data_IF_037380288672
#
_entry.id   IF_037380288672
#
_cell.length_a   1.000
_cell.length_b   1.000
_cell.length_c   1.000
_cell.angle_alpha   90.00
_cell.angle_beta   90.00
_cell.angle_gamma   90.00
#
_symmetry.space_group_name_H-M   'P 1'
#
loop_
_entity.id
_entity.type
_entity.pdbx_description
1 polymer ?
#
# COMPACT_ATOMS: atom_id res chain seq x y z
N UNK A 1 -1.40 11.19 32.10
CA UNK A 1 -0.43 10.75 31.30
C UNK A 1 -0.98 9.48 30.11
N UNK A 2 -1.10 10.49 28.98
CA UNK A 2 -1.97 9.60 27.54
C UNK A 2 -1.01 7.98 27.51
N UNK A 3 -1.91 6.97 27.71
CA UNK A 3 -1.88 5.34 27.39
C UNK A 3 -0.38 4.78 27.22
N UNK A 4 0.20 5.39 26.71
CA UNK A 4 1.44 4.85 25.54
C UNK A 4 1.11 4.47 24.80
N UNK A 5 -0.04 3.78 24.51
CA UNK A 5 -0.51 2.87 23.70
C UNK A 5 -0.84 3.46 22.20
N UNK A 6 -0.99 2.58 20.92
CA UNK A 6 -1.66 3.06 19.93
C UNK A 6 -2.11 4.06 19.60
N UNK A 7 -1.96 5.16 18.63
CA UNK A 7 -3.21 5.86 18.35
C UNK A 7 -4.22 5.38 17.48
N UNK A 8 -5.12 6.44 17.26
CA UNK A 8 -6.57 5.53 16.53
C UNK A 8 -6.31 4.96 14.90
N UNK A 9 -5.27 5.98 14.52
CA UNK A 9 -4.60 6.31 12.79
C UNK A 9 -3.69 4.59 12.72
N UNK A 10 -3.33 4.31 13.86
CA UNK A 10 -2.07 3.32 14.00
C UNK A 10 -2.66 1.98 13.72
N UNK A 11 -3.88 2.15 14.60
CA UNK A 11 -4.45 0.81 14.77
C UNK A 11 -5.57 0.80 13.20
N UNK A 12 -5.86 1.39 12.96
CA UNK A 12 -6.64 1.72 11.43
C UNK A 12 -5.52 0.80 10.45
N UNK A 13 -4.29 1.49 10.43
CA UNK A 13 -3.16 0.99 9.65
C UNK A 13 -3.18 -0.62 9.59
N UNK A 14 -2.61 -0.46 10.94
CA UNK A 14 -2.02 -1.71 11.34
C UNK A 14 -3.48 -3.08 10.80
N UNK A 15 -4.13 -2.75 11.50
CA UNK A 15 -5.77 -3.71 11.01
C UNK A 15 -5.75 -4.12 9.40
N UNK A 16 -6.14 -2.71 8.95
CA UNK A 16 -5.44 -3.13 7.33
C UNK A 16 -4.33 -3.93 6.92
N UNK A 17 -3.31 -3.71 7.32
CA UNK A 17 -2.23 -4.38 7.15
C UNK A 17 -2.27 -5.82 7.19
N UNK A 18 -3.04 -6.44 8.55
CA UNK A 18 -3.45 -7.75 8.63
C UNK A 18 -4.41 -8.39 8.34
N UNK A 19 -5.33 -7.60 7.46
CA UNK A 19 -6.18 -7.42 6.50
C UNK A 19 -5.51 -8.02 5.59
N UNK A 20 -4.79 -7.14 4.68
CA UNK A 20 -4.04 -7.24 3.24
C UNK A 20 -3.17 -8.74 3.54
N UNK A 21 -2.59 -9.13 4.89
CA UNK A 21 -1.80 -10.50 4.85
C UNK A 21 -2.78 -11.67 5.06
N UNK A 22 -4.01 -11.29 5.49
CA UNK A 22 -5.02 -12.02 5.40
C UNK A 22 -5.72 -13.34 4.16
N UNK A 23 -5.73 -12.08 3.13
CA UNK A 23 -5.87 -12.82 1.76
C UNK A 23 -4.53 -13.30 0.85
N UNK A 24 -3.31 -13.24 1.78
CA UNK A 24 -2.18 -13.60 0.86
C UNK A 24 -2.24 -15.15 0.21
N UNK A 25 -3.09 -15.73 1.46
CA UNK A 25 -3.09 -17.48 0.79
C UNK A 25 -5.17 -17.27 0.73
N UNK A 26 -5.74 -17.00 0.54
CA UNK A 26 -7.23 -16.86 -0.31
C UNK A 26 -7.49 -17.39 -1.27
N UNK A 27 -8.28 -18.56 -1.46
CA UNK A 27 -8.15 -19.32 -2.98
C UNK A 27 -9.67 -18.75 -3.35
N UNK A 28 -9.95 -17.90 -4.45
CA UNK A 28 -11.54 -17.99 -4.91
C UNK A 28 -11.60 -18.63 -5.97
N UNK A 29 -12.79 -18.69 -5.85
CA UNK A 29 -13.69 -19.79 -7.34
C UNK A 29 -12.87 -19.39 -8.95
N UNK A 30 -12.42 -17.72 -8.95
CA UNK A 30 -12.47 -16.70 -9.42
C UNK A 30 -10.70 -17.20 -10.43
N UNK A 31 -10.46 -18.06 -9.11
CA UNK A 31 -8.57 -18.79 -9.65
C UNK A 31 -8.76 -19.87 -10.73
N UNK A 32 -10.12 -20.37 -10.62
CA UNK A 32 -10.44 -21.59 -11.48
C UNK A 32 -11.16 -21.45 -12.63
N UNK A 33 -11.99 -20.13 -12.49
CA UNK A 33 -12.72 -19.75 -13.47
C UNK A 33 -13.07 -17.99 -13.39
N UNK A 34 -11.89 -17.61 -14.28
CA UNK A 34 -11.39 -15.76 -14.24
C UNK A 34 -12.41 -15.18 -14.84
N UNK A 35 -13.73 -15.61 -15.35
CA UNK A 35 -14.38 -14.75 -15.84
C UNK A 35 -15.88 -14.45 -14.92
N UNK A 36 -15.74 -15.54 -13.48
CA UNK A 36 -16.46 -15.33 -12.58
C UNK A 36 -16.07 -14.28 -11.43
N UNK A 37 -14.60 -13.60 -11.37
CA UNK A 37 -13.76 -12.74 -10.83
C UNK A 37 -14.87 -11.50 -10.40
N UNK A 38 -15.61 -11.22 -11.48
CA UNK A 38 -16.66 -9.88 -11.65
C UNK A 38 -17.97 -10.42 -10.86
N UNK A 39 -18.20 -11.19 -10.02
CA UNK A 39 -19.40 -11.46 -9.49
C UNK A 39 -18.56 -11.60 -7.38
N UNK A 40 -17.32 -11.54 -7.41
CA UNK A 40 -16.95 -11.98 -6.04
C UNK A 40 -17.51 -12.45 -5.05
N UNK A 41 -17.90 -13.91 -5.82
CA UNK A 41 -18.35 -14.68 -5.13
C UNK A 41 -18.23 -14.84 -3.36
N UNK A 42 -16.49 -15.24 -3.18
CA UNK A 42 -16.00 -15.25 -2.23
C UNK A 42 -15.69 -13.68 -1.28
N UNK A 43 -16.22 -13.21 -1.85
CA UNK A 43 -15.89 -11.68 -1.13
C UNK A 43 -14.27 -10.89 -0.73
N UNK A 44 -13.14 -11.90 -1.40
CA UNK A 44 -11.92 -11.54 -1.14
C UNK A 44 -11.27 -10.38 -2.30
N UNK A 45 -11.66 -9.80 -3.24
CA UNK A 45 -11.82 -8.81 -4.34
C UNK A 45 -11.85 -7.42 -3.58
N UNK A 46 -13.59 -7.53 -2.46
CA UNK A 46 -13.65 -6.41 -2.10
C UNK A 46 -13.01 -5.93 -0.68
N UNK A 47 -12.38 -7.55 -0.07
CA UNK A 47 -12.10 -7.57 1.85
C UNK A 47 -10.24 -6.82 0.94
N UNK A 48 -9.78 -7.17 0.08
CA UNK A 48 -8.75 -6.68 -0.19
C UNK A 48 -8.39 -5.44 -1.14
N UNK A 49 -9.15 -4.94 -1.70
CA UNK A 49 -9.60 -3.75 -1.84
C UNK A 49 -9.75 -2.47 -1.02
N UNK A 50 -10.50 -3.00 -0.16
CA UNK A 50 -10.87 -2.11 1.31
C UNK A 50 -9.59 -1.81 2.39
N UNK A 51 -9.13 -3.58 2.36
CA UNK A 51 -7.94 -3.16 3.09
C UNK A 51 -6.20 -2.19 2.25
N UNK A 52 -6.56 -2.13 1.27
CA UNK A 52 -5.57 -1.86 0.90
C UNK A 52 -5.73 0.02 0.54
N UNK A 53 -6.99 0.11 0.31
CA UNK A 53 -7.46 1.58 0.52
C UNK A 53 -7.65 2.18 2.45
N UNK A 54 -7.21 1.16 3.21
CA UNK A 54 -7.46 1.94 4.39
C UNK A 54 -5.69 2.21 4.95
N UNK A 55 -4.58 1.01 4.42
CA UNK A 55 -3.75 1.33 4.45
C UNK A 55 -3.08 2.59 3.54
N UNK A 56 -3.33 2.72 2.50
CA UNK A 56 -3.47 3.97 1.63
C UNK A 56 -3.38 5.54 2.06
N UNK A 57 -4.23 5.24 2.40
CA UNK A 57 -5.35 6.46 3.21
C UNK A 57 -3.91 7.19 4.28
N UNK A 58 -2.95 6.68 5.08
CA UNK A 58 -2.16 6.62 5.53
C UNK A 58 -0.75 6.66 5.26
N UNK A 59 -0.27 6.06 4.45
CA UNK A 59 0.79 6.00 3.68
C UNK A 59 0.92 6.74 2.12
N UNK A 60 -0.09 6.97 1.75
CA UNK A 60 0.43 7.80 0.42
C UNK A 60 0.71 9.29 0.61
N UNK A 61 0.04 9.97 1.68
CA UNK A 61 0.92 10.89 2.00
C UNK A 61 2.09 11.00 2.50
N UNK A 62 2.63 10.59 3.25
CA UNK A 62 3.89 10.44 3.63
C UNK A 62 4.64 10.06 1.83
N UNK A 63 4.56 9.03 1.38
CA UNK A 63 5.08 8.70 0.26
C UNK A 63 5.16 10.00 -0.61
N UNK A 64 4.13 10.41 -0.58
CA UNK A 64 3.96 11.62 -1.51
C UNK A 64 5.10 13.19 -1.08
N UNK A 65 5.09 13.69 0.60
CA UNK A 65 6.36 14.50 0.94
C UNK A 65 7.27 13.84 0.34
N UNK A 66 7.76 12.59 0.56
CA UNK A 66 9.15 11.87 0.25
C UNK A 66 9.41 12.12 -1.01
N UNK A 67 8.74 12.13 -2.28
CA UNK A 67 8.39 12.03 -3.67
C UNK A 67 8.73 13.81 -3.65
N UNK A 68 8.18 14.57 -3.41
CA UNK A 68 8.06 16.16 -3.01
C UNK A 68 9.56 16.77 -2.41
N UNK A 69 10.09 15.72 -1.72
CA UNK A 69 11.64 16.03 -1.15
C UNK A 69 12.43 15.41 -2.30
N UNK A 70 12.45 14.47 -2.60
CA UNK A 70 13.22 14.53 -3.85
C UNK A 70 13.07 15.67 -4.88
N UNK A 71 11.88 16.03 -5.45
CA UNK A 71 11.45 16.63 -6.37
C UNK A 71 12.24 18.12 -6.47
N UNK A 72 11.90 18.84 -5.11
CA UNK A 72 12.54 19.79 -4.66
C UNK A 72 14.43 19.36 -4.52
N UNK A 73 15.11 18.89 -4.21
CA UNK A 73 16.48 18.45 -3.51
C UNK A 73 16.59 18.76 -2.48
N UNK A 74 15.43 18.66 -1.54
CA UNK A 74 15.55 18.41 -0.39
C UNK A 74 16.58 17.47 0.60
N UNK A 75 16.27 15.99 -0.68
CA UNK A 75 16.87 14.80 -0.61
C UNK A 75 17.84 14.42 -1.60
N UNK A 76 19.31 14.07 -1.05
CA UNK A 76 19.80 13.61 -2.37
C UNK A 76 20.49 12.10 -2.06
N UNK A 77 20.13 11.50 -0.62
CA UNK A 77 21.14 10.47 -0.98
C UNK A 77 19.47 9.03 -0.39
N UNK A 78 19.91 8.35 -0.66
CA UNK A 78 19.18 6.92 -0.65
C UNK A 78 19.05 6.66 0.43
N UNK A 79 18.66 6.95 1.98
CA UNK A 79 17.76 6.39 3.36
C UNK A 79 17.42 4.83 3.54
N UNK A 80 16.65 4.69 3.02
CA UNK A 80 15.46 3.62 3.41
C UNK A 80 15.05 3.21 1.98
N UNK A 81 14.49 1.69 2.14
CA UNK A 81 13.84 1.15 0.79
C UNK A 81 12.66 2.31 0.24
N UNK A 82 11.99 3.06 0.49
CA UNK A 82 11.56 4.13 -0.08
C UNK A 82 11.96 5.14 -0.99
N UNK A 83 13.03 5.60 -0.37
CA UNK A 83 14.18 6.19 -1.25
C UNK A 83 14.70 5.60 -2.92
N UNK A 84 15.02 4.24 -2.39
CA UNK A 84 15.11 3.62 -3.54
C UNK A 84 14.23 3.00 -4.69
N UNK A 85 13.00 2.88 -3.77
CA UNK A 85 11.65 2.68 -4.99
C UNK A 85 11.40 3.99 -5.38
N UNK A 86 11.26 5.29 -4.89
CA UNK A 86 11.38 6.68 -5.24
C UNK A 86 12.37 7.02 -6.78
N UNK A 87 13.46 6.69 -6.79
CA UNK A 87 14.88 6.87 -7.74
C UNK A 87 15.09 5.91 -8.51
N UNK A 88 14.31 4.31 -8.19
CA UNK A 88 14.40 3.65 -9.32
C UNK A 88 13.25 3.37 -10.38
N UNK A 89 13.84 3.57 -11.35
CA UNK A 89 13.19 3.13 -13.08
C UNK A 89 12.83 2.57 -13.89
N UNK A 90 12.00 2.12 -14.36
CA UNK A 90 11.11 1.32 -15.53
C UNK A 90 11.90 1.35 -16.51
N UNK A 91 12.04 0.32 -17.83
CA UNK A 91 12.19 0.87 -18.45
C UNK A 91 11.57 2.18 -19.50
N UNK A 92 12.66 2.88 -20.12
CA UNK A 92 11.96 3.93 -20.68
C UNK A 92 11.71 5.41 -19.82
N UNK A 93 12.56 5.29 -18.58
CA UNK A 93 12.79 6.03 -18.15
C UNK A 93 11.96 6.84 -16.79
N UNK A 94 10.43 6.02 -16.66
CA UNK A 94 9.45 6.42 -16.16
C UNK A 94 9.79 6.06 -14.28
N UNK A 95 9.47 6.48 -13.40
CA UNK A 95 9.05 6.39 -11.98
C UNK A 95 8.79 5.25 -11.63
N UNK A 96 9.89 4.35 -10.58
CA UNK A 96 8.80 3.41 -10.14
C UNK A 96 7.56 3.03 -9.72
N UNK A 97 7.83 4.12 -8.76
CA UNK A 97 6.95 4.52 -7.84
C UNK A 97 5.67 5.36 -8.29
N UNK A 98 4.65 5.16 -8.24
CA UNK A 98 3.85 6.60 -8.35
C UNK A 98 2.51 6.36 -7.96
N UNK A 99 1.81 7.39 -6.95
CA UNK A 99 0.94 7.55 -6.00
C UNK A 99 -0.40 8.06 -5.93
#
# INVERSE_FOLDING_TARGET
MADGGAGVEEREHVDGLFAILSCLYGFAIADFLPWLEVLDLDGHKKKITNAIKNVRRYQDPEIKKRIEMWEKGLKSEEDDILDLLINLKKSGNEPLLSI
#
